data_IF_944499730407
#
_entry.id   IF_944499730407
#
_cell.length_a   1.000
_cell.length_b   1.000
_cell.length_c   1.000
_cell.angle_alpha   90.00
_cell.angle_beta   90.00
_cell.angle_gamma   90.00
#
_symmetry.space_group_name_H-M   'P 1'
#
loop_
_entity.id
_entity.type
_entity.pdbx_description
1 polymer ?
#
# COMPACT_ATOMS: atom_id res chain seq x y z
N UNK A 1 -30.22 0.16 2.42
CA UNK A 1 -29.37 -0.17 2.83
C UNK A 1 -30.06 -1.09 4.43
N UNK A 2 -29.49 -2.21 4.65
CA UNK A 2 -29.88 -2.91 6.33
C UNK A 2 -29.03 -2.20 6.83
N UNK A 3 -29.41 -1.77 8.09
CA UNK A 3 -28.14 -1.10 9.42
C UNK A 3 -27.43 -2.01 9.45
N UNK A 4 -26.50 -2.13 9.09
CA UNK A 4 -25.02 -3.01 9.54
C UNK A 4 -24.31 -2.00 10.48
N UNK A 5 -24.01 -2.75 11.19
CA UNK A 5 -22.88 -2.26 12.38
C UNK A 5 -21.44 -2.16 11.86
N UNK A 6 -20.80 -1.39 12.64
CA UNK A 6 -19.33 -1.24 12.08
C UNK A 6 -18.74 -2.58 12.41
N UNK A 7 -19.36 -3.49 13.61
CA UNK A 7 -18.58 -4.66 13.70
C UNK A 7 -19.02 -5.80 12.83
N UNK A 8 -20.40 -5.86 12.34
CA UNK A 8 -20.75 -6.32 11.01
C UNK A 8 -20.13 -6.40 9.70
N UNK A 9 -19.26 -4.64 9.34
CA UNK A 9 -18.40 -4.58 8.36
C UNK A 9 -17.05 -5.10 8.77
N UNK A 10 -16.51 -5.13 9.49
CA UNK A 10 -15.48 -5.64 9.70
C UNK A 10 -15.51 -7.64 9.97
N UNK A 11 -16.63 -7.90 9.95
CA UNK A 11 -17.13 -9.13 10.08
C UNK A 11 -17.60 -9.79 8.47
N UNK A 12 -17.73 -9.08 7.88
CA UNK A 12 -17.76 -8.94 6.26
C UNK A 12 -16.54 -8.80 5.35
N UNK A 13 -15.43 -8.33 5.93
CA UNK A 13 -14.35 -8.36 5.55
C UNK A 13 -13.80 -9.42 5.21
N UNK A 14 -14.34 -10.31 6.21
CA UNK A 14 -13.59 -12.20 6.43
C UNK A 14 -14.23 -13.15 5.15
N UNK A 15 -14.71 -11.96 4.24
CA UNK A 15 -15.86 -13.02 3.43
C UNK A 15 -14.76 -12.61 2.00
N UNK A 16 -13.92 -11.25 1.84
CA UNK A 16 -13.76 -10.49 0.87
C UNK A 16 -12.08 -11.36 0.53
N UNK A 17 -11.86 -11.70 -0.92
CA UNK A 17 -10.68 -11.60 -1.29
C UNK A 17 -10.26 -10.62 -2.50
N UNK A 18 -9.24 -10.48 -2.11
CA UNK A 18 -8.32 -9.27 -2.59
C UNK A 18 -7.14 -9.60 -3.41
N UNK A 19 -7.24 -9.24 -4.54
CA UNK A 19 -5.57 -9.69 -5.27
C UNK A 19 -5.29 -8.52 -5.11
N UNK A 20 -4.11 -8.65 -4.63
CA UNK A 20 -3.08 -7.72 -4.71
C UNK A 20 -1.75 -7.63 -5.25
N UNK A 21 -1.37 -6.48 -6.91
CA UNK A 21 -0.52 -6.84 -7.75
C UNK A 21 0.23 -5.61 -7.94
N UNK A 22 2.34 -6.21 -7.40
CA UNK A 22 2.73 -4.87 -7.64
C UNK A 22 4.13 -5.43 -7.37
N UNK A 23 5.11 -4.43 -6.84
CA UNK A 23 6.36 -4.40 -6.65
C UNK A 23 6.46 -4.65 -4.75
N UNK A 24 7.35 -5.91 -4.92
CA UNK A 24 7.42 -6.41 -3.06
C UNK A 24 8.62 -6.07 -3.18
N UNK A 25 9.28 -6.46 -1.76
CA UNK A 25 10.76 -5.81 -0.99
C UNK A 25 10.60 -6.90 0.24
N UNK A 26 12.14 -6.94 0.64
CA UNK A 26 12.48 -7.21 1.66
C UNK A 26 12.76 -5.76 2.74
N UNK A 27 12.22 -5.37 3.71
CA UNK A 27 12.44 -4.93 4.45
C UNK A 27 13.24 -4.61 5.91
N UNK A 28 15.03 -4.56 5.50
CA UNK A 28 15.71 -5.48 6.72
C UNK A 28 15.89 -4.68 7.65
N UNK A 29 16.05 -4.92 9.28
CA UNK A 29 16.85 -4.02 9.74
C UNK A 29 17.87 -4.85 10.67
N UNK A 30 19.25 -3.73 10.69
CA UNK A 30 20.31 -4.39 11.33
C UNK A 30 20.41 -3.40 12.68
N UNK A 31 20.85 -4.06 13.80
CA UNK A 31 20.58 -3.67 15.23
C UNK A 31 21.94 -3.69 15.60
N UNK A 32 22.81 -2.80 16.31
CA UNK A 32 23.85 -2.68 16.44
C UNK A 32 24.39 -1.28 17.69
N UNK A 33 25.34 -1.60 18.03
CA UNK A 33 26.31 -0.38 18.79
C UNK A 33 27.03 0.64 17.84
N UNK A 34 27.09 1.52 17.58
CA UNK A 34 28.61 2.25 17.36
C UNK A 34 29.32 2.56 18.89
N UNK A 35 30.67 2.20 19.09
CA UNK A 35 31.28 2.41 19.89
C UNK A 35 32.55 2.96 19.45
N UNK A 36 33.10 2.96 18.05
CA UNK A 36 34.32 3.38 17.85
C UNK A 36 34.21 3.48 16.20
N UNK A 37 35.25 4.79 16.03
CA UNK A 37 35.74 4.63 14.31
C UNK A 37 36.41 4.01 14.04
N UNK A 38 36.64 3.29 12.82
CA UNK A 38 37.59 2.51 12.05
C UNK A 38 38.57 3.08 12.10
N UNK A 39 39.91 2.06 12.36
CA UNK A 39 41.47 2.92 11.98
C UNK A 39 41.61 2.89 10.25
N UNK A 40 40.61 2.26 9.48
CA UNK A 40 41.06 2.37 8.09
C UNK A 40 40.60 3.42 7.01
N UNK A 41 39.47 3.96 7.88
CA UNK A 41 38.46 4.86 7.24
C UNK A 41 38.02 5.90 8.61
N UNK A 42 37.36 7.21 8.55
CA UNK A 42 36.55 8.12 9.11
C UNK A 42 35.42 7.81 9.55
N UNK A 43 34.92 6.43 9.04
CA UNK A 43 33.77 5.89 9.21
C UNK A 43 33.17 4.92 10.57
N UNK A 44 31.94 5.07 11.06
CA UNK A 44 31.40 4.19 12.24
C UNK A 44 31.27 2.59 12.04
N UNK A 45 32.19 1.90 13.28
CA UNK A 45 31.78 0.33 13.35
C UNK A 45 30.67 -0.06 14.10
N UNK A 46 29.44 -0.20 13.27
CA UNK A 46 28.20 -0.91 14.18
C UNK A 46 28.83 -2.32 14.27
N UNK A 47 29.00 -2.66 15.54
CA UNK A 47 29.06 -3.93 16.26
C UNK A 47 27.31 -4.51 16.23
N UNK A 48 27.01 -5.31 15.11
CA UNK A 48 25.78 -5.98 14.91
C UNK A 48 24.99 -6.84 16.08
N UNK A 49 23.84 -6.49 16.39
CA UNK A 49 23.50 -7.10 17.95
C UNK A 49 21.94 -8.15 17.52
N UNK A 50 21.65 -7.84 16.51
CA UNK A 50 20.37 -8.90 15.82
C UNK A 50 20.13 -8.12 14.38
N UNK A 51 19.31 -8.97 13.52
CA UNK A 51 19.01 -8.52 12.37
C UNK A 51 17.11 -9.06 12.57
N UNK A 52 16.39 -7.85 11.73
CA UNK A 52 14.93 -8.43 11.38
C UNK A 52 14.67 -8.19 9.93
N UNK A 53 13.61 -8.89 9.55
CA UNK A 53 13.61 -8.69 8.19
C UNK A 53 11.86 -8.82 8.15
N UNK A 54 11.38 -7.78 7.38
CA UNK A 54 9.97 -7.55 6.85
C UNK A 54 9.21 -7.99 5.31
N UNK A 55 8.16 -8.11 5.44
CA UNK A 55 7.29 -8.21 4.09
C UNK A 55 7.07 -6.67 3.89
N UNK A 56 7.87 -6.00 2.57
CA UNK A 56 7.31 -4.99 2.04
C UNK A 56 6.47 -4.47 0.87
N UNK A 57 6.30 -3.35 0.56
CA UNK A 57 5.63 -2.60 -0.31
C UNK A 57 4.29 -3.73 -0.98
N UNK A 58 3.76 -4.61 -1.92
CA UNK A 58 2.38 -5.23 -2.24
C UNK A 58 2.65 -6.08 -1.19
N UNK A 59 3.67 -6.75 -0.54
CA UNK A 59 3.22 -7.72 0.44
C UNK A 59 3.33 -7.11 1.32
N UNK A 60 3.27 -5.80 2.44
CA UNK A 60 2.95 -4.84 2.97
C UNK A 60 1.39 -4.74 3.25
N UNK A 61 0.90 -4.73 1.95
CA UNK A 61 -0.52 -4.43 1.38
C UNK A 61 -1.13 -5.74 1.89
N UNK A 62 -0.47 -7.30 1.40
CA UNK A 62 -1.42 -8.22 1.60
C UNK A 62 -1.45 -8.58 3.10
N UNK A 63 -0.35 -8.34 3.80
CA UNK A 63 -0.48 -8.47 5.31
C UNK A 63 -1.37 -7.89 5.91
N UNK A 64 -1.73 -6.38 5.58
CA UNK A 64 -2.83 -5.77 6.08
C UNK A 64 -4.44 -5.52 5.85
N UNK A 65 -4.57 -6.46 4.57
CA UNK A 65 -5.29 -7.35 3.94
C UNK A 65 -5.53 -8.56 4.93
N UNK A 66 -4.84 -9.01 5.01
CA UNK A 66 -4.90 -10.31 6.07
C UNK A 66 -5.16 -10.04 7.63
N UNK A 67 -4.74 -9.14 8.15
CA UNK A 67 -5.07 -8.32 9.38
C UNK A 67 -6.24 -7.86 9.50
N UNK A 68 -7.02 -7.13 8.64
CA UNK A 68 -7.99 -6.96 8.41
C UNK A 68 -9.63 -8.18 8.38
N UNK A 69 -8.78 -9.31 8.14
CA UNK A 69 -9.70 -10.42 8.11
C UNK A 69 -9.92 -10.65 6.86
N UNK A 70 -9.51 -10.45 5.55
CA UNK A 70 -9.89 -10.70 4.47
C UNK A 70 -8.79 -11.70 3.75
N UNK A 71 -9.14 -11.98 2.94
CA UNK A 71 -8.12 -13.11 2.18
C UNK A 71 -7.29 -12.42 1.12
N UNK A 72 -5.73 -12.03 1.29
CA UNK A 72 -5.07 -11.51 0.15
C UNK A 72 -4.84 -12.96 -0.94
N UNK A 73 -4.65 -12.43 -2.13
CA UNK A 73 -3.91 -13.19 -3.25
C UNK A 73 -2.88 -12.05 -3.43
N UNK A 74 -1.23 -12.49 -3.82
CA UNK A 74 -0.16 -11.69 -3.73
C UNK A 74 0.18 -11.98 -4.62
N UNK A 75 0.23 -11.15 -6.14
CA UNK A 75 0.91 -11.49 -7.22
C UNK A 75 1.72 -10.73 -7.44
N UNK A 76 3.44 -11.26 -7.73
CA UNK A 76 4.69 -9.99 -7.99
C UNK A 76 5.64 -11.18 -8.66
N UNK A 77 6.49 -10.52 -9.20
CA UNK A 77 8.01 -11.07 -9.57
C UNK A 77 9.30 -10.57 -8.54
N UNK A 78 9.85 -11.73 -8.14
CA UNK A 78 11.06 -11.59 -7.43
C UNK A 78 12.43 -12.39 -7.68
N UNK A 79 13.26 -12.60 -7.53
CA UNK A 79 14.46 -13.05 -8.08
C UNK A 79 14.43 -14.24 -7.44
N UNK A 80 15.41 -15.23 -8.32
CA UNK A 80 16.38 -16.67 -8.15
C UNK A 80 17.38 -16.70 -7.02
N UNK A 81 17.71 -15.58 -6.21
CA UNK A 81 18.21 -15.31 -5.37
C UNK A 81 17.97 -15.36 -3.76
N UNK A 82 19.20 -15.06 -2.72
CA UNK A 82 18.67 -15.64 -1.35
C UNK A 82 17.81 -14.62 -0.68
N UNK A 83 17.60 -13.28 -1.10
CA UNK A 83 16.74 -12.25 -0.73
C UNK A 83 15.32 -13.33 -1.10
N UNK A 84 15.14 -13.46 -2.56
CA UNK A 84 13.78 -14.11 -2.74
C UNK A 84 13.49 -15.37 -1.92
N UNK A 85 14.41 -16.39 -1.69
CA UNK A 85 14.04 -17.20 -0.81
C UNK A 85 13.65 -16.95 0.64
N UNK A 86 13.97 -15.67 1.41
CA UNK A 86 14.22 -14.99 2.95
C UNK A 86 12.56 -14.55 2.23
N UNK A 87 12.33 -13.97 1.10
CA UNK A 87 11.09 -13.30 1.33
C UNK A 87 9.81 -14.68 0.94
N UNK A 88 9.95 -15.71 0.58
CA UNK A 88 9.48 -16.62 0.29
C UNK A 88 8.50 -17.24 1.58
N UNK A 89 9.99 -17.38 2.50
CA UNK A 89 9.77 -18.10 3.33
C UNK A 89 9.34 -17.12 4.41
N UNK A 90 9.10 -15.44 5.01
CA UNK A 90 8.28 -14.58 5.81
C UNK A 90 7.24 -14.75 5.24
N UNK A 91 6.28 -15.23 3.72
CA UNK A 91 5.57 -15.65 3.40
C UNK A 91 4.73 -16.53 3.70
N UNK A 92 5.31 -17.28 3.68
CA UNK A 92 4.85 -18.69 4.43
C UNK A 92 4.88 -18.93 5.57
N UNK A 93 5.81 -18.59 7.16
CA UNK A 93 5.34 -18.18 8.39
C UNK A 93 4.54 -16.96 8.38
N UNK A 94 4.29 -15.92 7.85
CA UNK A 94 2.74 -15.34 7.93
C UNK A 94 1.59 -16.14 7.70
N UNK A 95 1.65 -17.45 6.59
CA UNK A 95 0.40 -17.77 6.39
C UNK A 95 -0.30 -17.11 5.06
N UNK A 96 0.54 -16.42 3.97
CA UNK A 96 0.80 -16.06 2.97
C UNK A 96 0.71 -16.73 1.98
N UNK A 97 -0.24 -17.11 0.77
CA UNK A 97 -0.16 -17.90 -0.20
C UNK A 97 1.02 -17.49 -1.02
N UNK A 98 2.01 -18.61 -1.89
CA UNK A 98 3.12 -17.82 -2.29
C UNK A 98 3.57 -18.34 -3.85
N UNK A 99 2.07 -19.18 -4.23
CA UNK A 99 1.31 -19.88 -5.78
C UNK A 99 1.35 -18.17 -6.74
N UNK A 100 1.08 -17.03 -6.35
CA UNK A 100 1.07 -15.60 -7.31
C UNK A 100 2.33 -15.36 -7.39
N UNK A 101 3.65 -15.62 -6.65
CA UNK A 101 4.64 -15.16 -6.69
C UNK A 101 5.85 -15.98 -7.97
N UNK A 102 6.09 -15.11 -8.58
CA UNK A 102 6.82 -15.69 -10.17
C UNK A 102 8.56 -15.63 -9.44
N UNK A 103 9.32 -16.24 -10.01
CA UNK A 103 10.40 -16.22 -9.57
C UNK A 103 11.53 -16.29 -11.45
N UNK A 104 11.95 -15.05 -11.25
CA UNK A 104 13.51 -14.65 -12.21
C UNK A 104 14.44 -15.07 -12.21
N UNK A 105 15.65 -15.37 -12.97
CA UNK A 105 16.66 -15.21 -13.43
C UNK A 105 17.46 -14.39 -13.99
N UNK A 106 16.78 -13.00 -14.43
CA UNK A 106 16.79 -11.82 -14.81
C UNK A 106 16.37 -10.49 -14.23
N UNK A 107 16.10 -11.03 -12.51
CA UNK A 107 16.10 -9.60 -11.36
C UNK A 107 16.29 -9.94 -10.40
N UNK A 108 16.71 -9.07 -9.46
CA UNK A 108 17.45 -9.40 -8.23
C UNK A 108 15.74 -8.63 -7.16
N UNK A 109 16.07 -9.74 -6.09
CA UNK A 109 14.82 -9.32 -4.92
C UNK A 109 15.08 -8.09 -4.65
N UNK A 110 14.23 -7.23 -4.68
CA UNK A 110 14.20 -5.74 -4.02
C UNK A 110 14.92 -6.02 -2.43
N UNK A 111 15.70 -5.45 -2.31
CA UNK A 111 16.38 -5.68 -0.72
C UNK A 111 16.41 -3.81 0.00
N UNK A 112 15.59 -3.26 1.26
CA UNK A 112 16.23 -2.28 1.52
C UNK A 112 16.65 -2.44 3.20
N UNK A 113 18.20 -2.14 3.49
CA UNK A 113 18.89 -2.72 4.49
C UNK A 113 18.94 -1.01 5.10
N UNK A 114 18.36 -1.21 6.47
CA UNK A 114 18.11 0.03 7.31
C UNK A 114 19.12 -0.28 8.51
N UNK A 115 20.33 0.21 8.40
CA UNK A 115 21.54 0.24 9.40
C UNK A 115 21.23 1.07 10.79
N UNK A 116 20.70 0.22 11.97
CA UNK A 116 20.23 1.38 13.06
C UNK A 116 21.07 1.17 14.41
N UNK A 117 21.65 2.21 14.74
CA UNK A 117 22.15 2.35 16.23
C UNK A 117 21.24 3.54 17.44
N UNK A 118 21.29 3.12 18.64
CA UNK A 118 20.49 4.17 19.53
C UNK A 118 19.55 4.58 19.19
N UNK A 119 18.58 3.66 18.71
CA UNK A 119 17.64 4.27 17.63
C UNK A 119 17.38 5.23 16.78
N UNK A 120 18.28 5.40 15.91
CA UNK A 120 18.72 6.40 14.98
C UNK A 120 19.07 5.55 13.47
N UNK A 121 18.88 5.70 12.48
CA UNK A 121 18.67 5.37 11.11
C UNK A 121 20.57 6.23 10.91
N UNK A 122 21.64 5.23 10.62
CA UNK A 122 22.83 5.81 10.43
C UNK A 122 23.09 5.82 8.67
N UNK A 123 22.28 4.83 8.36
CA UNK A 123 22.67 4.47 6.67
C UNK A 123 21.52 3.58 5.97
N UNK A 124 20.95 3.81 4.79
CA UNK A 124 19.95 2.82 4.49
C UNK A 124 21.17 2.18 2.49
N UNK A 125 20.93 1.07 2.71
CA UNK A 125 21.95 -0.15 1.73
C UNK A 125 20.05 -0.38 0.87
N UNK A 126 20.59 -0.05 -0.43
CA UNK A 126 19.21 -0.36 -1.51
C UNK A 126 19.82 -1.32 -2.48
N UNK A 127 19.34 -2.69 -2.32
CA UNK A 127 19.42 -3.47 -3.66
C UNK A 127 18.00 -3.92 -4.70
N UNK A 128 18.11 -2.82 -5.27
CA UNK A 128 16.73 -2.84 -6.02
C UNK A 128 17.51 -2.49 -7.89
N UNK A 129 16.45 -3.16 -8.95
CA UNK A 129 15.74 -2.98 -10.34
C UNK A 129 15.04 -2.61 -10.46
N UNK A 130 15.08 -1.75 -11.35
CA UNK A 130 13.90 -0.76 -11.68
C UNK A 130 13.64 -0.82 -13.05
N UNK A 131 13.99 -1.40 -13.88
CA UNK A 131 13.79 -1.87 -15.41
C UNK A 131 12.90 -2.80 -15.27
N UNK A 132 11.51 -2.54 -16.24
CA UNK A 132 10.38 -3.87 -16.72
C UNK A 132 10.69 -5.22 -16.57
N UNK A 133 9.90 -5.80 -16.40
CA UNK A 133 9.72 -7.29 -16.50
C UNK A 133 10.17 -7.54 -17.96
N UNK A 134 11.13 -8.27 -17.96
CA UNK A 134 10.96 -9.55 -19.24
C UNK A 134 9.87 -9.92 -20.01
N UNK A 135 10.14 -10.30 -21.12
CA UNK A 135 8.57 -10.54 -21.74
C UNK A 135 8.33 -12.15 -21.14
N UNK A 136 8.70 -13.11 -20.77
CA UNK A 136 8.76 -14.03 -19.85
C UNK A 136 8.01 -14.50 -18.57
N UNK A 137 8.64 -13.57 -17.81
CA UNK A 137 8.22 -12.99 -16.35
C UNK A 137 7.38 -12.25 -16.87
N UNK A 138 6.81 -11.18 -17.29
CA UNK A 138 5.40 -10.55 -17.29
C UNK A 138 4.42 -11.27 -18.39
N UNK A 139 4.34 -12.49 -19.04
CA UNK A 139 3.87 -13.54 -19.12
C UNK A 139 3.13 -14.25 -18.41
N UNK A 140 4.73 -14.93 -17.46
CA UNK A 140 3.98 -15.66 -15.71
C UNK A 140 3.09 -14.89 -15.05
N UNK A 141 3.66 -13.85 -15.00
CA UNK A 141 2.64 -13.11 -13.58
C UNK A 141 1.41 -12.51 -14.32
N UNK A 142 1.27 -12.08 -15.37
CA UNK A 142 -0.22 -11.94 -16.31
C UNK A 142 -0.58 -12.96 -16.45
N UNK A 143 -0.38 -14.67 -16.98
CA UNK A 143 -1.16 -15.56 -16.73
C UNK A 143 -1.86 -15.63 -15.25
N UNK A 144 -0.88 -15.65 -14.14
CA UNK A 144 -1.44 -16.35 -12.79
C UNK A 144 -2.68 -14.81 -12.61
N UNK A 145 -2.22 -13.47 -12.59
CA UNK A 145 -3.19 -12.75 -12.26
C UNK A 145 -4.48 -12.88 -12.67
N UNK A 146 -4.54 -13.67 -14.33
CA UNK A 146 -5.67 -13.64 -14.83
C UNK A 146 -6.73 -14.51 -14.52
N UNK A 147 -5.55 -15.88 -14.08
CA UNK A 147 -6.40 -16.61 -13.78
C UNK A 147 -7.10 -16.51 -12.40
N UNK A 148 -6.49 -15.77 -11.30
CA UNK A 148 -6.95 -15.14 -10.04
C UNK A 148 -8.09 -14.66 -10.20
N UNK A 149 -8.12 -13.41 -10.79
CA UNK A 149 -8.84 -12.36 -10.66
C UNK A 149 -10.81 -12.42 -10.71
N UNK A 150 -10.85 -13.33 -10.98
CA UNK A 150 -12.30 -14.32 -11.13
C UNK A 150 -13.17 -14.33 -10.00
N UNK A 151 -11.97 -14.87 -9.24
CA UNK A 151 -12.88 -15.27 -7.65
C UNK A 151 -11.87 -13.70 -6.82
N UNK A 152 -11.90 -12.57 -7.44
CA UNK A 152 -11.71 -11.78 -5.94
C UNK A 152 -12.88 -10.54 -5.93
N UNK A 153 -12.76 -9.97 -4.98
CA UNK A 153 -13.91 -9.08 -4.84
C UNK A 153 -13.25 -7.56 -4.87
N UNK A 154 -11.91 -7.30 -4.62
CA UNK A 154 -11.10 -6.38 -5.12
C UNK A 154 -9.58 -6.29 -5.61
N UNK A 155 -8.98 -5.46 -6.42
CA UNK A 155 -7.76 -5.66 -6.64
C UNK A 155 -6.71 -4.36 -6.10
N UNK A 156 -5.67 -4.60 -5.82
CA UNK A 156 -5.17 -3.36 -5.25
C UNK A 156 -3.93 -3.32 -6.25
N UNK A 157 -3.81 -2.41 -7.00
CA UNK A 157 -1.98 -2.31 -7.64
C UNK A 157 -1.66 -1.21 -6.86
N UNK A 158 -0.09 -1.84 -6.50
CA UNK A 158 0.77 -1.37 -5.47
C UNK A 158 2.33 -1.29 -6.15
N UNK A 159 1.90 0.18 -6.81
CA UNK A 159 3.72 0.96 -7.76
C UNK A 159 4.73 0.89 -6.89
N UNK A 160 5.58 0.88 -7.05
CA UNK A 160 6.88 0.93 -6.52
C UNK A 160 8.24 1.75 -7.37
N UNK A 161 7.44 1.91 -8.48
CA UNK A 161 8.34 1.97 -10.09
C UNK A 161 9.88 0.82 -9.61
N UNK A 162 9.45 -0.36 -9.85
CA UNK A 162 10.74 -1.55 -9.40
C UNK A 162 10.31 -2.42 -10.47
N UNK A 163 9.65 -1.77 -11.91
CA UNK A 163 9.05 -2.58 -13.09
C UNK A 163 8.17 -3.87 -12.68
N UNK A 164 7.49 -4.28 -11.78
CA UNK A 164 6.51 -5.47 -11.75
C UNK A 164 5.73 -5.03 -12.85
N UNK A 165 4.86 -3.61 -12.21
CA UNK A 165 4.18 -3.24 -13.33
C UNK A 165 4.79 -1.80 -14.75
N UNK A 166 3.83 -2.13 -15.74
CA UNK A 166 4.52 -1.54 -16.93
C UNK A 166 2.93 -1.10 -17.51
N UNK A 167 2.60 -0.01 -18.01
CA UNK A 167 1.84 0.34 -18.85
C UNK A 167 0.82 -0.70 -19.86
N UNK A 168 1.15 -1.63 -20.57
CA UNK A 168 0.27 -2.53 -21.36
C UNK A 168 0.00 -3.73 -20.23
N UNK A 169 0.52 -4.09 -19.29
CA UNK A 169 -0.04 -5.12 -17.82
C UNK A 169 -1.00 -4.52 -17.48
N UNK A 170 -0.75 -3.31 -17.05
CA UNK A 170 -1.90 -2.35 -16.30
C UNK A 170 -2.74 -2.31 -16.99
N UNK A 171 -2.85 -1.82 -18.28
CA UNK A 171 -4.02 -2.13 -19.40
C UNK A 171 -5.18 -3.46 -19.03
N UNK A 172 -3.91 -4.06 -19.52
CA UNK A 172 -4.85 -5.52 -19.41
C UNK A 172 -5.77 -5.51 -18.33
N UNK A 173 -4.93 -5.43 -17.22
CA UNK A 173 -5.75 -5.91 -16.01
C UNK A 173 -6.93 -5.44 -16.01
N UNK A 174 -6.51 -4.21 -16.14
CA UNK A 174 -7.55 -2.78 -16.37
C UNK A 174 -8.69 -2.88 -17.20
N UNK A 175 -8.48 -3.31 -18.37
CA UNK A 175 -9.74 -3.84 -18.89
C UNK A 175 -10.25 -5.38 -18.71
N UNK A 176 -9.73 -6.46 -18.15
CA UNK A 176 -10.46 -7.58 -17.48
C UNK A 176 -11.00 -6.94 -16.09
N UNK A 177 -10.71 -6.30 -15.39
CA UNK A 177 -11.10 -5.75 -13.77
C UNK A 177 -12.50 -5.26 -14.43
N UNK A 178 -12.59 -4.62 -14.94
CA UNK A 178 -13.56 -3.78 -15.84
C UNK A 178 -14.45 -4.49 -16.14
N UNK A 179 -14.39 -5.74 -17.38
CA UNK A 179 -15.26 -6.82 -17.54
C UNK A 179 -16.19 -7.69 -17.10
N UNK A 180 -15.30 -7.79 -15.55
CA UNK A 180 -15.83 -8.64 -14.21
C UNK A 180 -16.66 -7.50 -13.07
N UNK A 181 -16.39 -6.28 -13.56
CA UNK A 181 -17.05 -5.44 -12.61
C UNK A 181 -16.50 -5.32 -11.02
N UNK A 182 -14.61 -5.94 -11.50
CA UNK A 182 -14.04 -5.64 -10.05
C UNK A 182 -13.36 -4.12 -9.37
N UNK A 183 -13.59 -3.92 -8.21
CA UNK A 183 -13.08 -2.73 -8.31
C UNK A 183 -11.42 -2.52 -8.47
N UNK A 184 -10.62 -1.43 -8.37
CA UNK A 184 -9.48 -1.28 -8.67
C UNK A 184 -9.12 -0.14 -7.49
N UNK A 185 -8.35 -0.62 -6.50
CA UNK A 185 -7.33 0.30 -6.06
C UNK A 185 -6.13 0.76 -6.62
N UNK A 186 -5.71 1.68 -6.77
CA UNK A 186 -4.38 2.20 -7.52
C UNK A 186 -3.56 2.95 -5.99
N UNK A 187 -2.20 2.44 -5.58
CA UNK A 187 -0.96 2.97 -5.17
C UNK A 187 0.10 3.79 -6.24
N UNK A 188 0.13 4.98 -7.01
CA UNK A 188 0.73 5.04 -7.93
C UNK A 188 1.85 5.57 -7.53
N UNK A 189 3.18 5.60 -8.21
CA UNK A 189 4.22 5.67 -8.19
C UNK A 189 5.00 6.86 -9.81
N UNK A 190 5.71 6.90 -10.05
CA UNK A 190 6.16 8.80 -11.00
C UNK A 190 5.85 7.93 -12.00
N UNK A 191 6.59 6.60 -12.48
CA UNK A 191 6.58 6.25 -14.48
C UNK A 191 5.24 5.62 -14.39
N UNK A 192 4.69 5.06 -13.63
CA UNK A 192 3.13 4.70 -14.00
C UNK A 192 1.97 5.91 -14.24
N UNK A 193 2.45 7.05 -13.55
CA UNK A 193 0.93 7.72 -12.76
C UNK A 193 -0.08 8.11 -13.31
N UNK A 194 0.25 8.15 -14.90
CA UNK A 194 -1.25 8.44 -16.18
C UNK A 194 -1.50 7.03 -16.61
N UNK A 195 -1.27 6.28 -16.46
CA UNK A 195 -1.20 4.81 -17.14
C UNK A 195 -2.84 3.97 -16.45
N UNK A 196 -2.74 4.44 -15.32
CA UNK A 196 -3.94 3.86 -13.88
C UNK A 196 -5.49 4.12 -14.68
N UNK A 197 -5.90 4.37 -15.89
CA UNK A 197 -7.08 5.03 -16.43
C UNK A 197 -8.35 4.23 -15.99
N UNK A 198 -9.01 4.89 -15.20
CA UNK A 198 -10.49 4.73 -15.11
C UNK A 198 -10.29 3.83 -13.62
N UNK A 199 -9.84 3.59 -12.99
CA UNK A 199 -9.26 3.18 -11.68
C UNK A 199 -10.57 3.41 -10.63
N UNK A 200 -10.95 2.71 -10.10
CA UNK A 200 -12.09 2.71 -9.06
C UNK A 200 -11.44 3.61 -7.87
N UNK A 201 -10.50 3.60 -7.21
CA UNK A 201 -9.78 4.12 -6.82
C UNK A 201 -8.28 4.61 -7.15
N UNK A 202 -7.93 6.01 -7.08
CA UNK A 202 -6.35 6.13 -7.35
C UNK A 202 -6.01 7.60 -6.30
N UNK A 203 -5.09 6.60 -5.35
CA UNK A 203 -4.55 7.30 -4.09
C UNK A 203 -3.10 7.37 -4.03
N UNK A 204 -2.41 8.85 -4.59
CA UNK A 204 -1.34 9.49 -4.42
C UNK A 204 -1.27 9.89 -3.35
N UNK A 205 -0.26 10.15 -2.87
CA UNK A 205 0.34 11.34 -1.83
C UNK A 205 0.13 12.79 -2.04
N UNK A 206 0.68 13.63 -1.59
CA UNK A 206 0.80 15.13 -1.85
C UNK A 206 1.92 14.87 -2.50
N UNK A 207 3.34 14.60 -2.45
CA UNK A 207 4.64 14.35 -3.70
C UNK A 207 4.42 14.06 -4.69
N UNK A 208 3.42 12.69 -4.95
CA UNK A 208 3.68 11.61 -5.92
C UNK A 208 2.41 12.75 -7.13
N UNK A 209 1.42 13.68 -6.39
CA UNK A 209 0.57 14.21 -6.70
C UNK A 209 1.36 15.78 -7.63
N UNK A 210 2.05 15.92 -6.44
CA UNK A 210 3.05 17.06 -7.16
C UNK A 210 3.88 16.75 -8.30
N UNK A 211 4.48 15.97 -8.03
CA UNK A 211 5.36 15.52 -9.55
C UNK A 211 4.67 14.98 -10.52
N UNK A 212 3.70 13.85 -11.00
CA UNK A 212 2.93 13.75 -11.55
C UNK A 212 2.39 14.58 -12.26
N UNK A 213 1.43 15.46 -11.94
CA UNK A 213 0.73 16.37 -12.62
C UNK A 213 2.20 17.54 -12.33
N UNK A 214 2.88 18.07 -12.09
CA UNK A 214 3.74 19.07 -12.56
C UNK A 214 3.32 20.20 -11.61
N UNK A 215 2.10 20.21 -10.00
CA UNK A 215 2.02 21.16 -10.02
C UNK A 215 2.95 21.56 -8.55
N UNK A 216 2.03 22.60 -8.02
CA UNK A 216 2.73 22.49 -6.62
C UNK A 216 1.25 23.06 -5.45
N UNK A 217 1.06 22.14 -5.17
CA UNK A 217 -0.31 22.21 -4.01
C UNK A 217 0.05 22.44 -2.94
N UNK A 218 -0.67 23.57 -1.91
CA UNK A 218 -0.64 23.88 -1.08
C UNK A 218 -1.87 22.97 -0.22
N UNK A 219 -1.20 22.01 0.57
CA UNK A 219 -2.39 20.96 1.44
C UNK A 219 -3.32 21.93 2.67
N UNK A 220 -2.96 22.96 2.97
CA UNK A 220 -3.58 24.33 4.03
C UNK A 220 -4.74 25.15 3.06
N UNK A 221 -4.64 24.98 1.36
CA UNK A 221 -5.64 25.66 1.07
C UNK A 221 -6.38 24.85 0.17
N UNK A 222 -7.61 24.24 0.18
CA UNK A 222 -8.16 23.29 0.00
C UNK A 222 -8.89 23.56 -1.86
N UNK A 223 -8.80 25.06 -2.34
CA UNK A 223 -9.13 25.28 -3.91
C UNK A 223 -7.83 24.30 -4.53
N UNK A 224 -6.65 24.46 -4.06
CA UNK A 224 -5.55 24.17 -5.04
C UNK A 224 -5.67 21.98 -5.31
N UNK A 225 -6.01 21.27 -4.18
CA UNK A 225 -6.80 20.25 -4.11
C UNK A 225 -7.77 19.70 -5.04
N UNK A 226 -9.08 20.37 -4.79
CA UNK A 226 -9.98 20.79 -6.11
C UNK A 226 -9.21 20.77 -7.36
N UNK A 227 -8.67 21.58 -7.57
CA UNK A 227 -7.84 21.97 -8.71
C UNK A 227 -6.99 21.05 -9.46
N UNK A 228 -6.37 20.26 -8.63
CA UNK A 228 -5.48 18.93 -9.15
C UNK A 228 -6.97 17.31 -9.19
N UNK A 229 -7.58 17.50 -8.22
CA UNK A 229 -8.70 16.25 -8.64
C UNK A 229 -9.10 16.82 -9.86
N UNK A 230 -9.64 17.88 -10.20
CA UNK A 230 -10.08 17.82 -11.88
C UNK A 230 -9.03 18.27 -12.78
N UNK A 231 -7.80 18.15 -12.38
CA UNK A 231 -6.64 17.98 -13.47
C UNK A 231 -6.66 16.24 -13.49
N UNK A 232 -6.78 15.35 -12.57
CA UNK A 232 -6.05 14.05 -12.70
C UNK A 232 -7.57 13.44 -13.08
N UNK A 233 -8.92 13.75 -13.20
CA UNK A 233 -9.88 13.16 -13.56
C UNK A 233 -10.09 13.53 -15.46
N UNK A 234 -9.57 14.80 -15.60
CA UNK A 234 -8.97 15.03 -17.18
C UNK A 234 -8.58 13.82 -17.39
N UNK A 235 -7.48 13.76 -17.00
CA UNK A 235 -6.01 12.52 -17.25
C UNK A 235 -6.57 11.06 -17.31
N UNK A 236 -7.44 10.74 -16.19
CA UNK A 236 -7.78 9.67 -15.92
C UNK A 236 -8.74 8.89 -15.50
N UNK A 237 -9.87 9.61 -15.16
CA UNK A 237 -11.07 9.50 -15.44
C UNK A 237 -11.74 8.54 -14.22
N UNK A 238 -10.98 8.38 -12.94
CA UNK A 238 -11.03 7.72 -11.99
C UNK A 238 -12.55 7.73 -11.67
N UNK A 239 -13.36 6.77 -10.47
CA UNK A 239 -14.51 7.17 -9.89
C UNK A 239 -14.34 7.77 -8.69
N UNK A 240 -12.51 7.25 -7.99
CA UNK A 240 -12.31 7.99 -6.69
C UNK A 240 -11.42 8.64 -6.77
N UNK A 241 -10.63 9.67 -6.01
CA UNK A 241 -9.31 9.87 -5.48
C UNK A 241 -9.10 10.35 -4.17
N UNK A 242 -7.88 9.56 -3.63
CA UNK A 242 -7.73 9.62 -2.05
C UNK A 242 -6.67 10.16 -2.04
N UNK A 243 -6.32 11.59 -1.74
CA UNK A 243 -5.00 12.32 -1.43
C UNK A 243 -4.37 12.42 -0.07
N UNK A 244 -3.23 11.45 0.07
CA UNK A 244 -2.44 11.58 1.82
C UNK A 244 -1.69 12.55 1.86
N UNK A 245 -2.24 13.55 2.54
CA UNK A 245 -1.17 14.30 3.13
C UNK A 245 -0.75 14.88 4.18
N UNK A 246 -0.14 13.86 4.73
CA UNK A 246 0.69 13.34 6.19
C UNK A 246 -0.16 14.50 6.93
N UNK A 247 0.62 15.43 7.58
CA UNK A 247 0.23 16.14 9.11
C UNK A 247 -1.41 16.37 8.67
N UNK A 248 -1.86 16.76 7.10
CA UNK A 248 -2.75 17.08 7.16
C UNK A 248 -4.49 16.22 6.91
N UNK A 249 -3.75 14.87 7.23
CA UNK A 249 -4.77 13.71 7.19
C UNK A 249 -4.95 13.44 5.54
N UNK A 250 -6.34 13.07 5.15
CA UNK A 250 -6.11 12.62 4.03
C UNK A 250 -7.55 13.57 3.29
N UNK A 251 -7.28 13.41 2.11
CA UNK A 251 -8.84 14.35 1.13
C UNK A 251 -8.98 13.57 0.09
N UNK A 252 -10.78 13.13 0.33
CA UNK A 252 -11.08 11.67 -0.67
C UNK A 252 -12.32 13.25 -1.33
N UNK A 253 -12.73 12.53 -2.98
CA UNK A 253 -13.50 12.77 -3.83
C UNK A 253 -14.15 11.36 -4.36
N UNK A 254 -15.60 11.65 -4.76
CA UNK A 254 -16.70 10.48 -5.67
C UNK A 254 -17.04 11.68 -6.30
N UNK A 255 -16.80 11.87 -8.18
CA UNK A 255 -17.53 12.66 -8.41
C UNK A 255 -17.43 14.34 -7.90
N UNK A 256 -18.65 14.87 -7.93
CA UNK A 256 -18.57 16.62 -7.18
C UNK A 256 -18.39 15.82 -5.43
N UNK A 257 -18.48 15.32 -5.00
CA UNK A 257 -18.84 14.67 -3.62
C UNK A 257 -17.54 14.86 -3.13
N UNK A 258 -16.84 15.41 -1.85
CA UNK A 258 -15.36 15.60 -1.67
C UNK A 258 -15.78 15.63 -0.14
N UNK A 259 -14.42 15.32 0.65
CA UNK A 259 -14.53 15.18 2.08
C UNK A 259 -13.28 14.94 2.34
N UNK A 260 -12.98 16.23 3.72
CA UNK A 260 -11.56 16.53 4.10
C UNK A 260 -11.24 15.71 5.58
N UNK A 261 -10.47 14.99 5.76
CA UNK A 261 -10.72 14.18 7.22
C UNK A 261 -9.37 14.64 7.83
N UNK A 262 -8.91 15.67 8.82
CA UNK A 262 -7.76 15.71 9.09
C UNK A 262 -6.94 15.16 10.18
N UNK A 263 -5.71 14.64 9.73
CA UNK A 263 -4.28 13.86 10.54
C UNK A 263 -5.33 13.70 12.61
N UNK A 264 -4.91 12.13 12.42
CA UNK A 264 -5.26 12.42 14.12
C UNK A 264 -4.13 12.75 14.91
N UNK A 265 -4.39 13.49 15.72
CA UNK A 265 -2.93 13.77 16.71
C UNK A 265 -2.56 12.38 17.68
N UNK A 266 -1.29 12.11 17.06
CA UNK A 266 -0.40 10.74 17.68
C UNK A 266 0.79 10.88 17.72
N UNK A 267 1.74 9.90 18.73
CA UNK A 267 3.15 10.00 18.80
C UNK A 267 3.76 9.33 17.37
N UNK A 268 4.08 9.93 17.19
CA UNK A 268 4.74 9.03 15.30
C UNK A 268 5.90 8.68 15.67
N UNK A 269 6.19 7.01 15.31
CA UNK A 269 7.32 6.62 15.67
C UNK A 269 7.98 6.11 14.29
N UNK A 270 7.38 5.94 13.37
CA UNK A 270 7.72 5.74 12.02
C UNK A 270 6.47 5.86 10.88
N UNK A 271 6.68 6.35 9.62
CA UNK A 271 5.42 6.85 8.69
C UNK A 271 5.85 5.56 7.92
N UNK A 272 6.63 4.73 7.73
CA UNK A 272 6.50 3.54 6.94
C UNK A 272 5.70 2.59 6.81
N UNK A 273 4.93 2.23 5.66
CA UNK A 273 3.98 1.67 5.34
C UNK A 273 2.45 2.11 5.85
N UNK A 274 2.19 3.14 6.35
CA UNK A 274 0.89 3.97 6.06
C UNK A 274 0.30 4.14 4.88
N UNK A 275 1.04 4.33 3.96
CA UNK A 275 0.03 4.82 2.13
C UNK A 275 -0.62 2.86 2.31
N UNK A 276 0.29 1.94 2.19
CA UNK A 276 0.09 0.49 2.52
C UNK A 276 -0.93 0.52 3.29
N UNK A 277 -1.37 0.43 4.66
CA UNK A 277 -2.57 0.21 5.32
C UNK A 277 -3.73 1.06 4.96
N UNK A 278 -3.40 2.66 4.40
CA UNK A 278 -4.07 3.28 3.88
C UNK A 278 -5.35 2.89 2.77
N UNK A 279 -4.46 2.26 1.29
CA UNK A 279 -5.21 1.59 0.52
C UNK A 279 -5.66 0.45 0.62
N UNK A 280 -4.88 -0.31 1.43
CA UNK A 280 -5.54 -2.22 2.19
C UNK A 280 -6.95 -1.66 2.52
N UNK A 281 -7.51 -0.61 3.46
CA UNK A 281 -8.62 -0.41 4.38
C UNK A 281 -9.94 0.55 3.06
N UNK A 282 -9.06 1.43 2.05
CA UNK A 282 -9.97 1.72 1.07
C UNK A 282 -10.28 0.88 0.34
N UNK A 283 -9.36 -0.17 0.18
CA UNK A 283 -9.81 -1.17 -1.17
C UNK A 283 -11.01 -1.96 -0.73
N UNK A 284 -10.74 -2.51 0.84
CA UNK A 284 -12.18 -3.40 1.53
C UNK A 284 -13.35 -2.13 1.30
N UNK A 285 -13.61 -1.06 1.78
CA UNK A 285 -14.40 -0.25 1.42
C UNK A 285 -15.41 0.23 0.68
N UNK A 286 -14.19 0.01 -0.59
CA UNK A 286 -15.28 0.17 -1.49
C UNK A 286 -15.67 -1.50 -2.69
N UNK A 287 -15.18 -2.39 -1.97
CA UNK A 287 -15.06 -3.88 -2.23
C UNK A 287 -16.71 -4.16 -1.25
N UNK A 288 -17.35 -3.26 -0.82
CA UNK A 288 -18.50 -3.35 0.27
C UNK A 288 -19.08 -2.05 -0.34
N UNK A 289 -19.01 -1.10 -1.56
CA UNK A 289 -19.31 0.03 -1.59
C UNK A 289 -20.18 0.98 -1.01
N UNK A 290 -19.16 1.20 0.46
CA UNK A 290 -19.61 2.23 1.52
C UNK A 290 -19.33 3.24 1.22
N UNK A 291 -19.86 4.14 1.97
CA UNK A 291 -20.10 5.43 1.35
C UNK A 291 -18.67 6.42 1.80
N UNK A 292 -18.37 7.26 0.87
CA UNK A 292 -17.17 7.79 0.64
C UNK A 292 -16.66 8.34 1.88
N UNK A 293 -16.96 9.06 2.99
CA UNK A 293 -16.65 9.73 4.40
C UNK A 293 -16.59 8.37 5.30
N UNK A 294 -16.85 7.00 4.88
CA UNK A 294 -16.32 5.89 5.93
C UNK A 294 -15.65 5.65 5.67
N UNK A 295 -15.47 4.99 4.58
CA UNK A 295 -14.01 4.16 4.13
C UNK A 295 -12.87 5.50 4.07
N UNK A 296 -12.90 6.71 3.75
CA UNK A 296 -11.98 7.53 3.95
C UNK A 296 -11.67 7.83 5.25
N UNK A 297 -12.24 7.89 5.86
CA UNK A 297 -12.27 8.36 7.72
C UNK A 297 -11.14 7.21 8.19
N UNK A 298 -11.94 6.00 8.03
CA UNK A 298 -11.72 4.13 8.38
C UNK A 298 -9.93 4.47 7.53
N UNK A 299 -9.69 4.38 6.71
CA UNK A 299 -8.40 4.55 5.95
C UNK A 299 -7.74 5.57 6.52
N UNK A 300 -8.32 6.53 7.03
CA UNK A 300 -7.23 7.99 7.69
C UNK A 300 -6.62 7.48 8.75
N UNK A 301 -7.32 6.67 9.87
CA UNK A 301 -7.86 6.43 11.12
C UNK A 301 -6.59 5.29 11.41
N UNK A 302 -6.65 4.41 10.14
CA UNK A 302 -6.02 2.83 10.54
C UNK A 302 -4.58 3.48 9.62
N UNK A 303 -4.34 4.33 8.78
CA UNK A 303 -2.64 4.83 8.14
C UNK A 303 -1.88 5.78 9.58
N UNK A 304 -2.76 6.35 10.67
CA UNK A 304 -2.16 6.66 11.76
C UNK A 304 -2.15 6.16 12.68
N UNK A 305 -2.82 5.04 12.82
CA UNK A 305 -2.46 4.04 13.92
C UNK A 305 -1.10 3.45 13.48
N UNK A 306 -0.89 3.32 12.54
CA UNK A 306 0.26 2.01 12.25
C UNK A 306 1.77 3.09 11.96
N UNK A 307 1.73 4.68 12.39
CA UNK A 307 2.56 5.24 12.47
C UNK A 307 3.40 5.49 13.94
N UNK A 308 2.14 4.66 14.93
CA UNK A 308 2.45 4.43 16.15
C UNK A 308 4.27 4.05 16.72
N UNK A 309 4.08 2.89 15.56
CA UNK A 309 5.01 1.61 15.86
C UNK A 309 6.31 1.63 14.53
N UNK A 310 7.15 1.74 15.30
CA UNK A 310 8.83 1.72 14.54
C UNK A 310 8.94 0.85 13.21
N UNK A 311 9.05 0.64 12.09
CA UNK A 311 9.13 0.42 10.79
C UNK A 311 7.68 -0.57 10.26
N UNK A 312 7.72 -1.00 9.09
CA UNK A 312 6.69 -1.66 8.66
C UNK A 312 5.87 -2.44 9.25
N UNK A 313 4.81 -2.44 10.00
CA UNK A 313 4.01 -3.30 10.29
C UNK A 313 2.57 -3.07 9.78
N UNK A 314 1.63 -4.33 9.53
CA UNK A 314 0.42 -4.42 9.58
C UNK A 314 -0.68 -3.91 10.69
N UNK A 315 -1.61 -2.95 9.96
CA UNK A 315 -2.71 -2.65 10.73
C UNK A 315 -3.39 -4.04 11.59
N UNK A 316 -3.48 -3.55 13.30
CA UNK A 316 -4.35 -4.26 14.47
C UNK A 316 -5.79 -3.83 14.25
N UNK A 317 -6.22 -4.71 13.70
CA UNK A 317 -7.92 -5.15 12.86
C UNK A 317 -8.95 -4.44 14.60
N UNK A 318 -8.21 -5.12 15.77
CA UNK A 318 -9.42 -4.86 16.97
C UNK A 318 -8.77 -3.07 17.42
N UNK A 319 -7.74 -2.86 17.49
CA UNK A 319 -7.41 -1.56 17.77
C UNK A 319 -8.04 -0.81 16.61
N UNK A 320 -8.02 -0.85 15.06
CA UNK A 320 -8.66 0.07 14.06
C UNK A 320 -10.66 0.10 14.70
N UNK A 321 -11.02 -1.00 15.16
CA UNK A 321 -12.35 -1.37 15.52
C UNK A 321 -12.76 -0.22 16.71
N UNK A 322 -11.80 -0.70 17.69
CA UNK A 322 -12.09 0.14 19.10
C UNK A 322 -11.81 1.60 19.19
N UNK A 323 -11.04 2.10 17.64
CA UNK A 323 -10.48 3.86 17.55
C UNK A 323 -11.87 4.37 17.27
N UNK A 324 -12.23 3.59 15.97
CA UNK A 324 -13.22 3.53 14.99
C UNK A 324 -14.61 3.49 15.77
N UNK A 325 -15.05 2.85 16.56
CA UNK A 325 -15.77 2.85 17.59
C UNK A 325 -16.08 4.11 18.85
N UNK A 326 -15.03 4.58 18.61
CA UNK A 326 -14.76 6.23 19.36
C UNK A 326 -15.26 7.68 18.68
N UNK A 327 -15.33 7.88 17.17
CA UNK A 327 -15.40 8.40 16.46
C UNK A 327 -16.65 9.04 16.12
N UNK A 328 -17.16 10.13 16.15
CA UNK A 328 -18.61 10.78 15.71
C UNK A 328 -18.82 10.21 14.41
N UNK A 329 -18.07 10.17 13.50
CA UNK A 329 -18.64 9.77 12.15
C UNK A 329 -18.62 8.27 12.20
N UNK A 330 -18.60 7.55 13.33
CA UNK A 330 -19.28 6.07 12.74
C UNK A 330 -20.54 5.66 13.99
N UNK A 331 -21.12 6.75 14.67
CA UNK A 331 -22.11 6.89 15.37
C UNK A 331 -23.21 5.98 14.98
N UNK A 332 -23.53 6.64 13.28
CA UNK A 332 -25.12 5.60 12.65
C UNK A 332 -25.04 4.13 12.59
N UNK A 333 -23.29 3.81 13.26
CA UNK A 333 -23.11 2.75 12.69
C UNK A 333 -22.93 1.62 13.59
N UNK A 334 -23.14 1.99 15.09
CA UNK A 334 -23.05 1.94 16.19
C UNK A 334 -23.84 0.47 16.69
N UNK A 335 -25.10 0.83 15.91
CA UNK A 335 -26.25 0.40 16.38
C UNK A 335 -27.28 -0.45 15.48
N UNK A 336 -27.72 -1.47 15.46
CA UNK A 336 -28.55 -2.08 14.42
C UNK A 336 -29.60 -1.53 14.18
#
# INVERSE_FOLDING_TARGET
MLHQTLADIFTTFKKLKVLVIGDVMLDAYIYGAVERISPEAPVPILNMKSRDQRLGGAANVALNIQSLGAIPILCSVIGEDVPGNEFLGLMASSGLRIDGIVRSTHRKTTQKNRVISGGHHLLRIDEEEDHPLNKKDKKLLKTCVLEIIKDCHAIIMEDYDKGCLDQGLISEIMEEAQRLKIPVAVDPKKRNFLHFKGASLFKPNLKELNEGLKVNIDPAQQSTIYEAIGLLDKQLGCQNYLITLSEHGVFASKGKQFVGHPAHVRSIADVSGAGDTVISIAALGLALDLPLAFWSELANLGGGIVCEYPGVVPIDAEQLLEEALAQPLFEPFLKP
#
